data_IF_048664035803
#
_entry.id   IF_048664035803
#
_cell.length_a   1.000
_cell.length_b   1.000
_cell.length_c   1.000
_cell.angle_alpha   90.00
_cell.angle_beta   90.00
_cell.angle_gamma   90.00
#
_symmetry.space_group_name_H-M   'P 1'
#
loop_
_entity.id
_entity.type
_entity.pdbx_description
1 polymer ?
#
# COMPACT_ATOMS: atom_id res chain seq x y z
N UNK A 1 -4.31 13.07 -17.35
CA UNK A 1 -3.09 13.42 -16.36
C UNK A 1 -2.62 12.79 -15.43
N UNK A 2 -1.24 12.62 -16.11
CA UNK A 2 -0.46 11.96 -15.19
C UNK A 2 0.12 12.75 -13.54
N UNK A 3 -0.35 12.44 -12.36
CA UNK A 3 -0.09 13.14 -11.14
C UNK A 3 1.49 13.28 -11.45
N UNK A 4 1.72 14.07 -10.53
CA UNK A 4 3.51 14.45 -10.12
C UNK A 4 3.73 13.18 -8.90
N UNK A 5 5.26 13.16 -9.31
CA UNK A 5 5.47 11.97 -8.91
C UNK A 5 5.80 12.42 -7.05
N UNK A 6 5.79 13.69 -6.77
CA UNK A 6 5.46 13.62 -5.56
C UNK A 6 4.11 13.49 -4.75
N UNK A 7 3.40 13.65 -5.60
CA UNK A 7 1.40 13.68 -5.08
C UNK A 7 1.73 11.85 -5.33
N UNK A 8 1.97 11.06 -5.84
CA UNK A 8 2.03 9.83 -6.08
C UNK A 8 2.68 8.83 -5.28
N UNK A 9 3.92 9.68 -4.32
CA UNK A 9 4.68 9.05 -3.35
C UNK A 9 3.82 9.29 -2.23
N UNK A 10 3.46 10.83 -1.78
CA UNK A 10 2.74 11.00 -1.13
C UNK A 10 1.23 10.47 -0.67
N UNK A 11 0.45 9.98 -2.14
CA UNK A 11 -0.73 8.99 -1.88
C UNK A 11 -0.10 7.34 -1.34
N UNK A 12 1.09 6.78 -1.79
CA UNK A 12 1.46 5.94 -1.74
C UNK A 12 1.62 5.54 0.25
N UNK A 13 2.37 7.08 0.93
CA UNK A 13 2.45 6.93 2.35
C UNK A 13 1.12 6.93 3.12
N UNK A 14 0.38 8.04 2.54
CA UNK A 14 -1.18 8.33 3.44
C UNK A 14 -2.01 6.60 2.93
N UNK A 15 -1.81 6.05 2.12
CA UNK A 15 -2.63 4.65 2.02
C UNK A 15 -1.80 3.73 3.03
N UNK A 16 -0.68 3.74 3.20
CA UNK A 16 0.20 3.12 4.51
C UNK A 16 -0.13 3.31 6.11
N UNK A 17 -0.21 4.34 5.91
CA UNK A 17 -0.45 5.48 7.28
C UNK A 17 -2.09 4.50 7.73
N UNK A 18 -3.05 4.71 6.62
CA UNK A 18 -4.39 4.65 6.61
C UNK A 18 -4.98 2.96 6.62
N UNK A 19 -3.86 2.34 6.47
CA UNK A 19 -3.58 0.31 6.66
C UNK A 19 -3.05 0.44 7.93
N UNK A 20 -1.99 0.89 8.62
CA UNK A 20 -1.65 1.32 10.09
C UNK A 20 -3.24 1.56 11.40
N UNK A 21 -3.60 2.59 10.61
CA UNK A 21 -4.48 3.21 11.51
C UNK A 21 -5.63 2.13 11.65
N UNK A 22 -5.98 0.96 10.75
CA UNK A 22 -7.08 0.37 10.40
C UNK A 22 -6.41 -0.98 11.48
N UNK A 23 -5.35 -1.15 11.61
CA UNK A 23 -4.70 -2.63 11.92
C UNK A 23 -4.99 -2.15 13.67
N UNK A 24 -4.24 -0.88 13.94
CA UNK A 24 -4.18 -0.62 15.11
C UNK A 24 -5.48 -0.49 15.89
N UNK A 25 -6.55 0.23 14.83
CA UNK A 25 -8.19 0.15 15.43
C UNK A 25 -8.78 -1.24 16.07
N UNK A 26 -8.09 -2.41 15.07
CA UNK A 26 -8.24 -4.04 15.41
C UNK A 26 -8.15 -4.50 17.26
N UNK A 27 -8.92 -5.47 17.14
CA UNK A 27 -8.52 -5.82 19.02
C UNK A 27 -6.99 -6.85 18.92
N UNK A 28 -6.54 -6.43 19.90
CA UNK A 28 -4.85 -6.89 20.29
C UNK A 28 -4.44 -7.81 19.69
N UNK A 29 -5.35 -9.07 20.37
CA UNK A 29 -5.20 -10.26 20.09
C UNK A 29 -5.15 -10.69 17.84
N UNK A 30 -5.80 -9.85 17.56
CA UNK A 30 -6.53 -9.46 16.41
C UNK A 30 -5.18 -9.06 15.40
N UNK A 31 -4.31 -8.42 15.92
CA UNK A 31 -3.29 -7.46 15.66
C UNK A 31 -1.96 -8.09 14.70
N UNK A 32 -1.84 -9.09 15.71
CA UNK A 32 -0.56 -9.92 15.22
C UNK A 32 -0.94 -10.66 13.76
N UNK A 33 -2.35 -11.33 14.00
CA UNK A 33 -2.26 -12.11 12.57
C UNK A 33 -2.49 -10.89 11.43
N UNK A 34 -2.87 -9.89 11.42
CA UNK A 34 -2.95 -9.16 10.93
C UNK A 34 -1.88 -8.80 9.77
N UNK A 35 -0.87 -8.35 10.64
CA UNK A 35 0.28 -7.63 10.80
C UNK A 35 1.36 -8.76 9.77
N UNK A 36 1.43 -10.45 10.41
CA UNK A 36 1.90 -11.15 10.06
C UNK A 36 1.56 -12.16 8.45
N UNK A 37 -0.31 -11.64 8.43
CA UNK A 37 -0.75 -11.67 6.78
C UNK A 37 -0.06 -10.81 5.98
N UNK A 38 -0.28 -9.86 6.70
CA UNK A 38 0.40 -8.45 5.77
C UNK A 38 2.02 -8.39 4.92
N UNK A 39 2.60 -8.91 6.06
CA UNK A 39 4.10 -9.34 5.85
C UNK A 39 3.98 -10.26 5.03
N UNK A 40 3.78 -11.43 4.90
CA UNK A 40 3.63 -12.71 4.09
C UNK A 40 3.06 -12.40 3.22
N UNK A 41 2.37 -11.59 2.68
CA UNK A 41 1.57 -11.22 1.50
C UNK A 41 2.42 -10.02 0.76
N UNK A 42 2.98 -8.71 1.32
CA UNK A 42 4.05 -7.82 1.19
C UNK A 42 5.34 -8.14 0.34
N UNK A 43 5.81 -9.12 1.17
CA UNK A 43 7.35 -8.90 1.52
C UNK A 43 8.24 -8.66 2.20
N UNK A 44 7.17 -7.44 3.37
CA UNK A 44 8.25 -6.76 4.58
C UNK A 44 6.73 -6.35 4.99
N UNK A 45 7.31 -6.44 6.42
CA UNK A 45 6.31 -5.52 7.41
C UNK A 45 6.00 -4.44 7.09
N UNK A 46 4.71 -4.19 7.56
CA UNK A 46 4.10 -2.38 7.27
C UNK A 46 4.82 -1.37 8.01
N UNK A 47 5.74 -1.65 9.27
CA UNK A 47 6.87 -0.29 9.58
C UNK A 47 7.82 -0.57 8.73
N UNK A 48 8.87 -1.53 7.80
CA UNK A 48 9.37 -1.71 6.54
C UNK A 48 8.72 -0.72 5.20
N UNK A 49 7.24 -0.68 5.01
CA UNK A 49 7.05 -0.34 4.28
C UNK A 49 6.31 1.22 4.66
N UNK A 50 6.56 1.47 5.59
CA UNK A 50 6.15 3.23 5.78
C UNK A 50 7.82 3.42 5.96
N UNK A 51 8.94 3.10 6.53
CA UNK A 51 10.14 3.62 6.48
C UNK A 51 10.17 3.79 4.67
N UNK A 52 10.22 2.68 3.98
CA UNK A 52 10.34 3.13 2.79
C UNK A 52 9.72 4.42 1.93
N UNK A 53 8.23 4.20 2.06
CA UNK A 53 7.86 5.50 1.84
C UNK A 53 8.06 6.73 2.46
N UNK A 54 8.46 7.06 3.68
CA UNK A 54 8.91 7.84 4.32
C UNK A 54 10.21 8.75 3.61
N UNK A 55 10.99 7.63 2.92
CA UNK A 55 12.50 8.03 2.78
C UNK A 55 12.42 8.26 0.86
N UNK A 56 10.79 7.66 0.21
CA UNK A 56 10.69 7.89 -0.93
C UNK A 56 10.44 9.70 -0.99
N UNK A 57 9.08 9.73 0.05
CA UNK A 57 8.90 11.04 0.03
C UNK A 57 9.76 12.29 0.34
N UNK A 58 11.25 11.34 0.93
CA UNK A 58 12.21 12.73 1.18
C UNK A 58 13.06 12.95 -0.03
N UNK A 59 13.03 11.02 -1.17
CA UNK A 59 14.07 11.22 -2.20
C UNK A 59 13.78 12.15 -3.39
N UNK A 60 12.07 11.95 -3.37
CA UNK A 60 11.73 12.01 -4.64
C UNK A 60 10.68 13.62 -4.84
N UNK A 61 11.35 14.42 -5.65
CA UNK A 61 11.20 16.37 -6.16
C UNK A 61 10.15 15.61 -7.76
N UNK A 62 9.95 17.06 -7.94
CA UNK A 62 9.48 17.45 -9.18
C UNK A 62 9.98 16.98 -10.29
N UNK A 63 11.21 17.62 -10.73
CA UNK A 63 11.92 16.96 -11.11
C UNK A 63 12.80 15.42 -11.24
N UNK A 64 12.40 14.55 -10.66
CA UNK A 64 12.96 13.35 -10.21
C UNK A 64 12.19 12.21 -11.60
N UNK A 65 13.02 11.56 -12.02
CA UNK A 65 12.90 10.77 -13.24
C UNK A 65 12.51 9.35 -12.29
N UNK A 66 11.64 8.61 -13.49
CA UNK A 66 11.53 7.05 -12.48
C UNK A 66 12.72 6.20 -12.76
N UNK A 67 13.54 6.39 -13.58
CA UNK A 67 14.89 5.71 -13.61
C UNK A 67 16.07 5.97 -12.52
N UNK A 68 16.03 7.46 -12.09
CA UNK A 68 16.70 7.72 -10.89
C UNK A 68 16.06 6.61 -9.28
N UNK A 69 14.38 6.97 -9.62
CA UNK A 69 14.01 5.95 -8.37
C UNK A 69 14.21 4.05 -8.42
N UNK A 70 14.38 3.89 -9.30
CA UNK A 70 14.68 2.48 -10.14
C UNK A 70 15.95 2.51 -9.91
N UNK A 71 16.94 3.51 -10.03
CA UNK A 71 18.67 2.89 -9.74
C UNK A 71 18.68 2.51 -7.74
N UNK A 72 17.82 3.86 -7.05
CA UNK A 72 17.81 3.94 -5.88
C UNK A 72 17.35 2.37 -5.08
N UNK A 73 16.06 1.89 -5.83
CA UNK A 73 15.06 1.26 -5.08
C UNK A 73 15.23 0.04 -6.29
N UNK A 74 15.69 -0.88 -7.42
CA UNK A 74 15.60 -1.96 -7.88
C UNK A 74 14.63 -2.76 -7.94
N UNK A 75 14.13 -2.94 -6.50
CA UNK A 75 13.06 -3.93 -6.25
C UNK A 75 11.83 -3.22 -6.05
N UNK A 76 11.65 -1.67 -6.33
CA UNK A 76 10.25 -1.07 -5.67
C UNK A 76 9.24 -1.45 -6.52
N UNK A 77 9.78 -1.13 -7.90
CA UNK A 77 8.50 -1.72 -8.46
C UNK A 77 7.88 -3.27 -8.40
N UNK A 78 8.71 -4.80 -7.52
CA UNK A 78 7.94 -5.67 -7.40
C UNK A 78 7.54 -5.87 -6.38
N UNK A 79 8.00 -5.04 -5.35
CA UNK A 79 7.46 -4.46 -4.02
C UNK A 79 6.22 -4.11 -3.82
N UNK A 80 6.12 -3.14 -4.95
CA UNK A 80 5.12 -2.32 -5.11
C UNK A 80 3.48 -3.47 -5.97
N UNK A 81 3.52 -4.20 -6.81
CA UNK A 81 2.90 -4.97 -7.41
C UNK A 81 2.60 -5.99 -6.04
N UNK A 82 3.29 -6.26 -5.46
CA UNK A 82 2.44 -7.19 -4.20
C UNK A 82 1.68 -6.51 -3.29
N UNK A 83 1.83 -5.29 -3.00
CA UNK A 83 1.41 -4.18 -2.21
C UNK A 83 -0.30 -4.18 -2.80
N UNK A 84 0.10 -3.87 -4.29
CA UNK A 84 -1.39 -3.64 -5.17
C UNK A 84 -2.15 -4.95 -4.65
N UNK A 85 -1.34 -6.54 -5.03
CA UNK A 85 -2.40 -7.17 -5.23
C UNK A 85 -2.59 -7.73 -4.07
N UNK A 86 -1.96 -7.38 -2.81
CA UNK A 86 -2.86 -7.32 -1.56
C UNK A 86 -3.96 -6.78 -1.42
N UNK A 87 -3.81 -5.53 -1.82
CA UNK A 87 -4.98 -4.25 -1.88
C UNK A 87 -6.38 -5.03 -2.36
N UNK A 88 -5.93 -5.39 -3.64
CA UNK A 88 -7.26 -5.88 -4.54
C UNK A 88 -7.78 -7.47 -4.04
N UNK A 89 -7.12 -8.05 -3.56
CA UNK A 89 -7.59 -9.25 -2.41
C UNK A 89 -8.06 -9.15 -1.54
N UNK A 90 -7.96 -8.23 -1.20
CA UNK A 90 -8.53 -8.02 0.31
C UNK A 90 -9.86 -7.92 0.51
N UNK A 91 -10.94 -7.57 -0.02
CA UNK A 91 -12.55 -7.74 0.37
C UNK A 91 -12.84 -9.28 -0.18
N UNK A 92 -12.38 -10.02 -0.82
CA UNK A 92 -12.38 -11.12 -1.36
C UNK A 92 -11.82 -11.88 -0.27
N UNK A 93 -11.22 -11.87 0.49
CA UNK A 93 -10.33 -12.54 2.05
C UNK A 93 -11.26 -11.90 3.27
N UNK A 94 -11.99 -10.65 3.20
CA UNK A 94 -12.94 -10.37 4.17
C UNK A 94 -13.95 -10.28 3.88
N UNK A 95 -14.88 -10.69 2.43
CA UNK A 95 -15.64 -11.71 2.54
C UNK A 95 -15.94 -13.03 2.93
N UNK A 96 -14.64 -13.85 3.02
CA UNK A 96 -14.51 -15.52 3.69
C UNK A 96 -14.11 -15.13 4.63
N UNK A 97 -13.75 -13.93 5.36
CA UNK A 97 -13.68 -14.48 6.53
C UNK A 97 -14.75 -13.72 7.61
N UNK A 98 -15.54 -12.74 7.40
CA UNK A 98 -16.64 -11.56 8.14
C UNK A 98 -18.05 -12.44 7.77
N UNK A 99 -18.31 -13.00 6.39
CA UNK A 99 -19.90 -13.61 5.73
C UNK A 99 -20.41 -12.00 5.53
N UNK A 100 -22.10 -11.72 5.25
CA UNK A 100 -22.39 -10.68 5.22
C UNK A 100 -22.75 -9.82 6.44
N UNK A 101 -21.87 -9.59 6.46
CA UNK A 101 -21.56 -8.27 8.02
C UNK A 101 -21.33 -7.13 7.26
N UNK A 102 -22.07 -6.40 8.30
CA UNK A 102 -22.63 -4.82 7.26
C UNK A 102 -20.87 -4.07 7.42
N UNK A 103 -20.01 -3.71 5.98
CA UNK A 103 -18.75 -3.40 6.40
C UNK A 103 -18.25 -3.85 4.73
N UNK A 104 -18.65 -4.55 4.24
CA UNK A 104 -18.19 -5.03 2.90
C UNK A 104 -17.27 -3.58 1.88
N UNK A 105 -18.79 -3.04 1.88
CA UNK A 105 -18.63 -2.06 0.66
C UNK A 105 -17.72 -1.27 1.20
N UNK A 106 -17.77 -0.92 2.64
CA UNK A 106 -16.07 0.02 2.55
C UNK A 106 -15.09 -0.47 2.37
N UNK A 107 -14.86 -1.74 2.74
CA UNK A 107 -13.64 -2.76 2.64
C UNK A 107 -13.43 -2.83 0.88
N UNK A 108 -14.14 -2.62 -0.08
CA UNK A 108 -14.02 -3.00 -1.36
C UNK A 108 -13.88 -1.21 -1.48
N UNK A 109 -14.38 -0.19 -1.19
CA UNK A 109 -13.60 1.02 -1.62
C UNK A 109 -12.51 1.69 -0.68
N UNK A 110 -12.35 1.02 -0.01
CA UNK A 110 -10.79 1.46 0.63
C UNK A 110 -10.17 0.46 0.25
N UNK A 111 -10.21 -0.36 0.03
CA UNK A 111 -9.36 -1.09 -0.87
C UNK A 111 -9.23 -1.14 -2.34
N UNK A 112 -9.88 -0.94 -3.22
CA UNK A 112 -10.12 -0.24 -4.31
C UNK A 112 -8.97 1.07 -4.24
N UNK A 113 -9.01 2.12 -3.59
CA UNK A 113 -8.61 3.50 -3.16
C UNK A 113 -7.04 3.21 -2.86
N UNK A 114 -6.78 2.37 -2.26
CA UNK A 114 -5.32 1.76 -1.78
C UNK A 114 -4.97 1.46 -3.05
N UNK A 115 -5.36 0.81 -3.49
CA UNK A 115 -4.58 -0.06 -4.88
C UNK A 115 -4.58 0.87 -6.06
N UNK A 116 -5.56 1.54 -6.21
CA UNK A 116 -5.22 2.80 -7.31
C UNK A 116 -4.02 3.66 -7.40
N UNK A 117 -3.77 3.71 -6.02
CA UNK A 117 -3.00 5.11 -5.31
C UNK A 117 -1.59 3.85 -5.91
N UNK A 118 -1.19 2.69 -5.41
CA UNK A 118 0.15 2.21 -5.93
C UNK A 118 0.13 1.78 -7.34
N UNK A 119 -0.88 1.60 -7.86
CA UNK A 119 -0.93 1.42 -9.24
C UNK A 119 -0.50 2.61 -10.38
N UNK A 120 -1.02 3.54 -9.39
CA UNK A 120 -0.71 5.06 -10.39
C UNK A 120 0.96 5.29 -10.26
N UNK A 121 1.76 4.81 -8.85
CA UNK A 121 3.06 4.82 -8.86
C UNK A 121 3.59 4.11 -9.67
N UNK A 122 3.43 2.85 -9.54
CA UNK A 122 3.51 1.30 -10.68
C UNK A 122 3.76 1.86 -11.92
N UNK A 123 2.56 2.78 -12.96
CA UNK A 123 2.28 3.22 -14.03
C UNK A 123 3.35 4.30 -14.30
N UNK A 124 3.91 5.35 -13.32
CA UNK A 124 4.80 6.49 -13.40
C UNK A 124 5.82 6.13 -13.63
N UNK A 125 6.21 4.43 -12.77
CA UNK A 125 7.91 3.96 -12.56
C UNK A 125 8.43 3.60 -13.78
N UNK A 126 7.73 3.10 -14.61
CA UNK A 126 7.75 2.26 -16.08
C UNK A 126 7.88 0.83 -16.35
#
# INVERSE_FOLDING_TARGET
MTSDPVTLVAALRNVLEDTVRDFSSMPFFVRPMVRGGFERRTGQSLEAWQQLASALVSQVKPDTTPARVRESHPRLREHLEQLAENYRTAPERAAKGMGLLAGLQRVQETSRRREEAVRALISWLG
#
